data_IF_014311488751
#
_entry.id   IF_014311488751
#
_cell.length_a   1.000
_cell.length_b   1.000
_cell.length_c   1.000
_cell.angle_alpha   90.00
_cell.angle_beta   90.00
_cell.angle_gamma   90.00
#
_symmetry.space_group_name_H-M   'P 1'
#
loop_
_entity.id
_entity.type
_entity.pdbx_description
1 polymer ?
2 polymer ?
3 non-polymer ?
4 non-polymer ?
5 water ?
#
loop_
_entity_poly.entity_id
_entity_poly.type
_entity_poly.pdbx_seq_one_letter_code
_entity_poly.pdbx_strand_id
2 'polydeoxyribonucleotide' '(DT)(DT)(DT)(DC)(DC)(DC)(DG)(DT)(DG)(DT)(DC)(DT)(DG)(DT)(DC)(DA)(DA)(DT)(DC)(DT)(DG)' ?
#
# COMPACT_ATOMS: atom_id res chain seq x y z
N UNK A 10 5.68 35.21 5.15
CA UNK A 10 4.36 34.67 5.53
C UNK A 10 4.46 33.21 5.93
N UNK A 11 3.93 32.89 7.11
CA UNK A 11 4.02 31.58 7.73
C UNK A 11 2.68 30.89 7.75
N UNK A 12 2.71 29.55 7.75
CA UNK A 12 1.49 28.75 7.76
C UNK A 12 0.60 29.14 8.95
N UNK A 13 1.23 29.51 10.07
CA UNK A 13 0.47 29.95 11.24
C UNK A 13 -0.32 31.21 10.96
N UNK A 14 0.15 32.06 10.04
CA UNK A 14 -0.59 33.25 9.65
C UNK A 14 -1.62 32.99 8.56
N UNK A 15 -1.58 31.81 7.92
CA UNK A 15 -2.48 31.51 6.83
C UNK A 15 -3.70 30.70 7.25
N UNK A 16 -3.59 29.92 8.32
CA UNK A 16 -4.66 29.04 8.76
C UNK A 16 -4.97 29.33 10.23
N UNK A 17 -6.19 28.98 10.60
CA UNK A 17 -6.58 28.89 12.00
C UNK A 17 -6.33 27.46 12.48
N UNK A 18 -5.23 27.19 13.18
CA UNK A 18 -4.89 25.80 13.53
C UNK A 18 -6.00 25.12 14.33
N UNK A 19 -6.26 23.88 13.98
CA UNK A 19 -7.33 23.12 14.59
C UNK A 19 -6.94 22.63 15.99
N UNK A 20 -7.96 22.35 16.79
CA UNK A 20 -7.76 21.83 18.13
C UNK A 20 -7.07 20.47 18.07
N UNK A 21 -6.12 20.18 18.96
CA UNK A 21 -5.47 18.85 18.94
C UNK A 21 -6.44 17.68 19.02
N UNK A 22 -7.52 17.79 19.82
CA UNK A 22 -8.49 16.71 19.89
C UNK A 22 -9.25 16.55 18.58
N UNK A 23 -9.50 17.66 17.88
CA UNK A 23 -10.09 17.56 16.55
C UNK A 23 -9.19 16.79 15.60
N UNK A 24 -7.88 17.04 15.67
CA UNK A 24 -6.97 16.36 14.76
C UNK A 24 -6.88 14.88 15.07
N UNK A 25 -6.63 14.53 16.33
CA UNK A 25 -6.40 13.14 16.68
C UNK A 25 -7.67 12.30 16.46
N UNK A 26 -8.85 12.84 16.79
CA UNK A 26 -10.08 12.08 16.57
C UNK A 26 -10.37 11.92 15.09
N UNK A 27 -10.06 12.92 14.28
CA UNK A 27 -10.41 12.85 12.86
C UNK A 27 -9.36 12.17 12.00
N UNK A 28 -8.09 12.17 12.40
CA UNK A 28 -7.03 11.63 11.56
C UNK A 28 -6.51 10.27 12.03
N UNK A 29 -7.05 9.74 13.13
CA UNK A 29 -6.78 8.37 13.53
C UNK A 29 -6.97 7.45 12.33
N UNK A 30 -5.96 6.61 12.05
CA UNK A 30 -5.99 5.88 10.80
C UNK A 30 -6.44 4.42 10.95
N UNK A 31 -7.18 4.10 12.01
CA UNK A 31 -7.87 2.82 12.05
C UNK A 31 -8.70 2.68 10.76
N UNK A 32 -8.47 1.65 9.94
CA UNK A 32 -9.16 1.61 8.63
C UNK A 32 -10.69 1.59 8.72
N UNK A 33 -11.23 0.88 9.71
CA UNK A 33 -12.67 0.81 9.95
C UNK A 33 -12.93 1.61 11.20
N UNK A 34 -13.57 2.76 11.03
CA UNK A 34 -13.73 3.75 12.09
C UNK A 34 -15.09 4.39 11.93
N UNK A 35 -15.99 4.14 12.86
CA UNK A 35 -17.36 4.63 12.80
C UNK A 35 -17.53 5.90 13.63
N UNK A 36 -18.58 6.64 13.32
CA UNK A 36 -18.98 7.80 14.11
C UNK A 36 -18.46 9.14 13.62
N UNK A 37 -17.66 9.18 12.56
CA UNK A 37 -17.11 10.45 12.10
C UNK A 37 -18.10 11.12 11.14
N UNK A 38 -18.61 12.29 11.52
CA UNK A 38 -19.58 12.98 10.68
C UNK A 38 -18.96 14.00 9.70
N UNK A 39 -17.62 14.14 9.67
CA UNK A 39 -16.98 15.25 8.97
C UNK A 39 -15.74 14.77 8.23
N UNK A 40 -15.43 15.40 7.09
CA UNK A 40 -14.17 15.21 6.37
C UNK A 40 -13.33 16.46 6.57
N UNK A 41 -12.06 16.29 6.94
CA UNK A 41 -11.13 17.40 7.11
C UNK A 41 -10.06 17.35 6.02
N UNK A 42 -9.63 18.53 5.59
CA UNK A 42 -8.71 18.65 4.47
C UNK A 42 -7.74 19.77 4.80
N UNK A 43 -6.46 19.45 5.01
CA UNK A 43 -5.43 20.49 5.08
C UNK A 43 -4.64 20.55 3.79
N UNK A 44 -4.39 21.77 3.31
CA UNK A 44 -3.73 21.87 2.01
C UNK A 44 -2.67 22.95 2.02
N UNK A 45 -1.70 22.78 1.14
CA UNK A 45 -0.65 23.76 0.86
C UNK A 45 -0.59 23.94 -0.64
N UNK A 46 -0.43 25.18 -1.07
CA UNK A 46 -0.22 25.54 -2.47
C UNK A 46 1.20 26.06 -2.60
N UNK A 47 2.01 25.40 -3.43
CA UNK A 47 3.41 25.77 -3.59
C UNK A 47 3.73 26.04 -5.06
N UNK A 48 4.89 26.65 -5.30
CA UNK A 48 5.40 26.81 -6.66
C UNK A 48 6.04 25.50 -7.10
N UNK A 49 6.70 25.51 -8.26
CA UNK A 49 7.49 24.36 -8.69
C UNK A 49 8.56 23.99 -7.67
N UNK A 50 9.11 24.98 -6.97
CA UNK A 50 10.16 24.76 -5.98
C UNK A 50 9.55 24.48 -4.61
N UNK A 51 9.78 23.30 -4.03
CA UNK A 51 9.06 22.93 -2.79
C UNK A 51 9.64 23.54 -1.51
N UNK A 52 10.83 24.12 -1.55
CA UNK A 52 11.49 24.58 -0.33
C UNK A 52 10.87 25.89 0.16
N UNK A 53 10.85 26.04 1.49
CA UNK A 53 10.31 27.23 2.10
C UNK A 53 8.82 27.13 2.34
N UNK A 54 8.22 28.25 2.76
CA UNK A 54 6.79 28.23 3.06
C UNK A 54 5.98 28.12 1.77
N UNK A 55 4.76 27.64 1.86
CA UNK A 55 3.88 27.64 0.69
C UNK A 55 3.43 29.07 0.36
N UNK A 56 2.88 29.22 -0.84
CA UNK A 56 2.23 30.47 -1.21
C UNK A 56 1.01 30.73 -0.34
N UNK A 57 0.26 29.68 -0.02
CA UNK A 57 -0.91 29.79 0.85
C UNK A 57 -1.19 28.40 1.42
N UNK A 58 -2.01 28.38 2.47
CA UNK A 58 -2.38 27.12 3.12
C UNK A 58 -3.75 27.32 3.74
N UNK A 59 -4.55 26.25 3.75
CA UNK A 59 -5.94 26.36 4.16
C UNK A 59 -6.35 25.06 4.83
N UNK A 60 -7.28 25.17 5.77
CA UNK A 60 -7.96 24.02 6.37
C UNK A 60 -9.44 24.12 5.99
N UNK A 61 -9.95 23.09 5.32
CA UNK A 61 -11.37 23.00 4.96
C UNK A 61 -12.00 21.81 5.67
N UNK A 62 -13.27 21.94 6.01
CA UNK A 62 -14.04 20.86 6.61
C UNK A 62 -15.44 20.86 6.02
N UNK A 63 -16.05 19.69 5.99
CA UNK A 63 -17.41 19.58 5.49
C UNK A 63 -18.07 18.33 6.04
N UNK A 64 -19.37 18.39 6.33
CA UNK A 64 -20.10 17.20 6.76
C UNK A 64 -20.21 16.19 5.62
N UNK A 65 -20.06 14.89 5.94
CA UNK A 65 -20.19 13.86 4.91
C UNK A 65 -21.57 13.92 4.26
N UNK A 66 -22.61 14.06 5.07
CA UNK A 66 -24.00 14.02 4.59
C UNK A 66 -24.70 15.33 4.96
N UNK A 67 -25.65 15.81 4.12
CA UNK A 67 -26.22 15.12 2.95
C UNK A 67 -25.72 15.58 1.58
N UNK A 68 -24.91 16.61 1.50
CA UNK A 68 -24.55 17.25 0.23
C UNK A 68 -23.05 17.16 0.02
N UNK A 69 -22.63 16.42 -1.02
CA UNK A 69 -21.21 16.38 -1.39
C UNK A 69 -20.70 17.73 -1.85
N UNK A 70 -21.58 18.63 -2.28
CA UNK A 70 -21.12 19.94 -2.72
C UNK A 70 -20.48 20.72 -1.57
N UNK A 71 -20.76 20.36 -0.33
CA UNK A 71 -20.06 20.98 0.80
C UNK A 71 -18.94 20.13 1.35
N UNK A 72 -18.54 19.08 0.64
CA UNK A 72 -17.37 18.34 1.08
C UNK A 72 -16.14 19.22 0.87
N UNK A 73 -15.11 19.06 1.72
CA UNK A 73 -13.99 20.01 1.70
C UNK A 73 -13.21 20.02 0.38
N UNK A 74 -13.25 18.94 -0.40
CA UNK A 74 -12.59 18.93 -1.70
C UNK A 74 -13.23 19.93 -2.65
N UNK A 75 -14.56 20.09 -2.57
CA UNK A 75 -15.21 21.07 -3.45
C UNK A 75 -15.07 22.49 -2.90
N UNK A 76 -15.05 22.63 -1.57
CA UNK A 76 -14.73 23.91 -0.98
C UNK A 76 -13.35 24.37 -1.43
N UNK A 77 -12.40 23.43 -1.47
CA UNK A 77 -11.06 23.73 -1.97
C UNK A 77 -11.12 24.22 -3.41
N UNK A 78 -11.85 23.50 -4.27
CA UNK A 78 -11.91 23.88 -5.68
C UNK A 78 -12.47 25.29 -5.86
N UNK A 79 -13.52 25.65 -5.10
CA UNK A 79 -14.07 27.00 -5.23
C UNK A 79 -13.10 28.06 -4.68
N UNK A 80 -12.47 27.78 -3.54
CA UNK A 80 -11.49 28.73 -3.01
C UNK A 80 -10.31 28.89 -3.97
N UNK A 81 -9.83 27.80 -4.56
CA UNK A 81 -8.62 27.84 -5.37
C UNK A 81 -8.85 28.58 -6.69
N UNK A 82 -10.02 28.41 -7.27
CA UNK A 82 -10.40 29.18 -8.45
C UNK A 82 -10.32 30.68 -8.18
N UNK A 83 -10.93 31.14 -7.09
CA UNK A 83 -10.90 32.57 -6.77
C UNK A 83 -9.49 33.02 -6.37
N UNK A 84 -8.77 32.20 -5.61
CA UNK A 84 -7.40 32.54 -5.23
C UNK A 84 -6.52 32.76 -6.46
N UNK A 85 -6.66 31.89 -7.47
CA UNK A 85 -5.81 32.00 -8.65
C UNK A 85 -6.09 33.27 -9.45
N UNK A 86 -7.33 33.76 -9.46
CA UNK A 86 -7.62 35.00 -10.16
C UNK A 86 -6.87 36.16 -9.52
N UNK A 87 -6.55 36.07 -8.24
CA UNK A 87 -5.95 37.17 -7.50
C UNK A 87 -4.43 37.10 -7.42
N UNK A 88 -3.80 36.11 -8.08
CA UNK A 88 -2.35 35.94 -8.02
C UNK A 88 -1.82 35.70 -9.43
N UNK A 89 -0.54 36.03 -9.64
CA UNK A 89 0.03 35.91 -10.97
C UNK A 89 0.18 34.44 -11.35
N UNK A 90 -0.32 34.09 -12.54
CA UNK A 90 -0.33 32.70 -12.99
C UNK A 90 1.08 32.13 -13.04
N UNK A 91 1.25 30.95 -12.46
CA UNK A 91 2.44 30.13 -12.56
C UNK A 91 2.03 28.69 -12.29
N UNK A 92 2.98 27.78 -12.41
CA UNK A 92 2.72 26.38 -12.10
C UNK A 92 2.63 26.17 -10.60
N UNK A 93 1.66 25.36 -10.17
CA UNK A 93 1.37 25.13 -8.76
C UNK A 93 1.51 23.64 -8.42
N UNK A 94 2.10 23.36 -7.25
CA UNK A 94 2.12 22.03 -6.66
C UNK A 94 1.29 22.08 -5.38
N UNK A 95 0.19 21.35 -5.37
CA UNK A 95 -0.76 21.33 -4.26
C UNK A 95 -0.64 20.02 -3.51
N UNK A 96 -0.64 20.09 -2.18
CA UNK A 96 -0.65 18.91 -1.34
C UNK A 96 -1.85 18.98 -0.41
N UNK A 97 -2.58 17.85 -0.29
CA UNK A 97 -3.71 17.66 0.63
C UNK A 97 -3.37 16.58 1.64
N UNK A 98 -3.68 16.84 2.91
CA UNK A 98 -3.80 15.79 3.93
C UNK A 98 -5.31 15.71 4.23
N UNK A 99 -5.95 14.59 3.90
CA UNK A 99 -7.41 14.45 4.06
C UNK A 99 -7.71 13.29 5.00
N UNK A 100 -8.73 13.45 5.86
CA UNK A 100 -9.00 12.43 6.88
C UNK A 100 -9.66 11.19 6.25
N UNK A 101 -10.56 11.40 5.29
CA UNK A 101 -11.15 10.34 4.47
C UNK A 101 -10.76 10.55 3.02
N UNK A 102 -10.50 9.46 2.29
CA UNK A 102 -10.30 9.55 0.85
C UNK A 102 -11.59 10.01 0.16
N UNK A 103 -11.49 10.54 -1.07
CA UNK A 103 -12.64 11.19 -1.70
C UNK A 103 -13.79 10.23 -1.99
N UNK A 104 -15.00 10.74 -1.79
CA UNK A 104 -16.19 10.04 -2.28
C UNK A 104 -16.19 10.06 -3.80
N UNK A 105 -17.13 9.33 -4.39
CA UNK A 105 -17.14 9.15 -5.84
C UNK A 105 -17.36 10.47 -6.58
N UNK A 106 -18.16 11.37 -6.00
CA UNK A 106 -18.44 12.66 -6.65
C UNK A 106 -17.23 13.57 -6.61
N UNK A 107 -16.61 13.73 -5.44
CA UNK A 107 -15.42 14.59 -5.36
C UNK A 107 -14.30 14.04 -6.21
N UNK A 108 -14.13 12.70 -6.21
CA UNK A 108 -13.07 12.12 -7.02
C UNK A 108 -13.26 12.48 -8.49
N UNK A 109 -14.51 12.39 -8.98
CA UNK A 109 -14.74 12.72 -10.38
C UNK A 109 -14.63 14.22 -10.64
N UNK A 110 -15.00 15.07 -9.68
CA UNK A 110 -14.86 16.51 -9.87
C UNK A 110 -13.39 16.93 -9.88
N UNK A 111 -12.62 16.45 -8.90
CA UNK A 111 -11.21 16.77 -8.87
C UNK A 111 -10.52 16.24 -10.12
N UNK A 112 -10.89 15.03 -10.55
CA UNK A 112 -10.26 14.44 -11.73
C UNK A 112 -10.52 15.28 -12.96
N UNK A 113 -11.72 15.84 -13.06
CA UNK A 113 -12.06 16.68 -14.20
C UNK A 113 -11.26 17.98 -14.15
N UNK A 114 -11.11 18.54 -12.95
CA UNK A 114 -10.35 19.78 -12.79
C UNK A 114 -8.88 19.56 -13.15
N UNK A 115 -8.28 18.49 -12.64
CA UNK A 115 -6.87 18.22 -12.93
C UNK A 115 -6.64 17.97 -14.42
N UNK A 116 -7.53 17.21 -15.05
CA UNK A 116 -7.33 16.83 -16.45
C UNK A 116 -7.47 18.02 -17.40
N UNK A 117 -8.10 19.12 -16.95
CA UNK A 117 -8.29 20.30 -17.79
C UNK A 117 -7.30 21.41 -17.46
N UNK A 118 -6.33 21.17 -16.59
CA UNK A 118 -5.41 22.22 -16.16
C UNK A 118 -4.01 21.64 -16.01
N UNK A 119 -3.19 21.74 -17.06
CA UNK A 119 -1.81 21.23 -16.96
C UNK A 119 -0.93 22.01 -16.01
N UNK A 120 -1.38 23.17 -15.53
CA UNK A 120 -0.55 23.99 -14.66
C UNK A 120 -0.56 23.53 -13.21
N UNK A 121 -1.46 22.62 -12.83
CA UNK A 121 -1.64 22.22 -11.44
C UNK A 121 -1.36 20.72 -11.33
N UNK A 122 -0.54 20.34 -10.35
CA UNK A 122 -0.39 18.94 -9.97
C UNK A 122 -0.79 18.80 -8.51
N UNK A 123 -1.40 17.67 -8.18
CA UNK A 123 -1.97 17.48 -6.85
C UNK A 123 -1.47 16.16 -6.26
N UNK A 124 -1.02 16.21 -5.01
CA UNK A 124 -0.73 15.02 -4.21
C UNK A 124 -1.72 14.95 -3.05
N UNK A 125 -2.37 13.81 -2.90
CA UNK A 125 -3.36 13.60 -1.84
C UNK A 125 -2.83 12.52 -0.91
N UNK A 126 -2.51 12.90 0.32
CA UNK A 126 -2.28 11.92 1.40
C UNK A 126 -3.58 11.71 2.16
N UNK A 127 -3.99 10.45 2.33
CA UNK A 127 -5.26 10.13 3.00
C UNK A 127 -4.97 9.41 4.31
N UNK A 128 -5.72 9.76 5.34
CA UNK A 128 -5.56 9.06 6.61
C UNK A 128 -6.24 7.70 6.59
N UNK A 129 -7.45 7.62 6.01
CA UNK A 129 -8.22 6.39 5.90
C UNK A 129 -8.83 6.31 4.50
N UNK A 130 -9.13 5.10 4.06
CA UNK A 130 -9.79 4.85 2.79
C UNK A 130 -11.29 4.71 3.03
N UNK A 131 -12.07 5.52 2.34
CA UNK A 131 -13.52 5.60 2.51
C UNK A 131 -14.18 4.62 1.55
N UNK A 132 -14.93 3.67 2.10
CA UNK A 132 -15.67 2.69 1.30
C UNK A 132 -14.75 1.99 0.29
N UNK A 133 -13.55 1.61 0.74
CA UNK A 133 -12.57 1.02 -0.16
C UNK A 133 -13.03 -0.32 -0.76
N UNK A 134 -14.02 -0.98 -0.14
CA UNK A 134 -14.49 -2.26 -0.65
C UNK A 134 -15.62 -2.12 -1.69
N UNK A 135 -16.05 -0.90 -1.99
CA UNK A 135 -17.18 -0.71 -2.89
C UNK A 135 -16.65 -0.41 -4.28
N UNK A 136 -17.03 -1.20 -5.29
CA UNK A 136 -16.46 -0.99 -6.63
C UNK A 136 -16.60 0.44 -7.14
N UNK A 137 -17.70 1.14 -6.85
CA UNK A 137 -17.88 2.50 -7.32
C UNK A 137 -16.79 3.41 -6.79
N UNK A 138 -16.47 3.28 -5.50
CA UNK A 138 -15.46 4.12 -4.89
C UNK A 138 -14.07 3.73 -5.38
N UNK A 139 -13.84 2.44 -5.62
CA UNK A 139 -12.57 1.98 -6.20
C UNK A 139 -12.36 2.57 -7.60
N UNK A 140 -13.39 2.52 -8.43
CA UNK A 140 -13.28 3.02 -9.78
C UNK A 140 -13.10 4.54 -9.80
N UNK A 141 -13.68 5.23 -8.81
CA UNK A 141 -13.53 6.68 -8.74
C UNK A 141 -12.10 7.07 -8.36
N UNK A 142 -11.47 6.32 -7.45
CA UNK A 142 -10.09 6.63 -7.11
C UNK A 142 -9.15 6.34 -8.28
N UNK A 143 -9.49 5.34 -9.09
CA UNK A 143 -8.70 5.07 -10.30
C UNK A 143 -8.80 6.20 -11.30
N UNK A 144 -10.00 6.77 -11.45
CA UNK A 144 -10.17 7.90 -12.38
C UNK A 144 -9.39 9.12 -11.89
N UNK A 145 -9.37 9.34 -10.59
CA UNK A 145 -8.56 10.42 -10.03
C UNK A 145 -7.07 10.18 -10.25
N UNK A 146 -6.60 8.95 -10.02
CA UNK A 146 -5.20 8.65 -10.27
C UNK A 146 -4.86 8.80 -11.75
N UNK A 147 -5.78 8.41 -12.63
CA UNK A 147 -5.53 8.54 -14.07
C UNK A 147 -5.54 9.99 -14.53
N UNK A 148 -6.13 10.89 -13.76
CA UNK A 148 -6.08 12.31 -14.07
C UNK A 148 -4.77 12.93 -13.62
N UNK A 149 -3.91 12.16 -12.99
CA UNK A 149 -2.58 12.60 -12.58
C UNK A 149 -2.42 12.87 -11.11
N UNK A 150 -3.50 12.78 -10.31
CA UNK A 150 -3.35 12.92 -8.87
C UNK A 150 -2.45 11.80 -8.32
N UNK A 151 -1.51 12.16 -7.46
CA UNK A 151 -0.70 11.18 -6.77
C UNK A 151 -1.33 10.89 -5.42
N UNK A 152 -1.79 9.65 -5.23
CA UNK A 152 -2.56 9.32 -4.06
C UNK A 152 -1.74 8.41 -3.17
N UNK A 153 -1.56 8.80 -1.91
CA UNK A 153 -0.74 8.05 -0.97
C UNK A 153 -1.48 7.95 0.35
N UNK A 154 -1.02 7.02 1.18
CA UNK A 154 -1.52 6.86 2.54
C UNK A 154 -0.63 7.66 3.46
N UNK A 155 -1.26 8.38 4.39
CA UNK A 155 -0.52 9.17 5.36
C UNK A 155 0.25 8.23 6.28
N UNK A 156 1.56 8.44 6.42
CA UNK A 156 2.38 7.71 7.37
C UNK A 156 2.78 8.64 8.50
N UNK A 157 3.54 8.11 9.46
CA UNK A 157 4.02 8.91 10.58
C UNK A 157 4.55 10.29 10.18
N UNK A 158 5.38 10.35 9.12
CA UNK A 158 5.98 11.64 8.75
C UNK A 158 4.90 12.66 8.39
N UNK A 159 3.87 12.22 7.68
CA UNK A 159 2.81 13.14 7.25
C UNK A 159 1.91 13.52 8.40
N UNK A 160 1.58 12.57 9.31
CA UNK A 160 0.83 12.96 10.49
C UNK A 160 1.60 13.98 11.32
N UNK A 161 2.90 13.74 11.50
CA UNK A 161 3.73 14.70 12.26
C UNK A 161 3.78 16.05 11.56
N UNK A 162 3.97 16.06 10.25
CA UNK A 162 3.97 17.31 9.49
C UNK A 162 2.64 18.03 9.61
N UNK A 163 1.54 17.28 9.57
CA UNK A 163 0.22 17.91 9.63
C UNK A 163 0.00 18.48 11.03
N UNK A 164 0.43 17.76 12.06
CA UNK A 164 0.40 18.27 13.42
C UNK A 164 1.21 19.57 13.55
N UNK A 165 2.42 19.61 12.98
CA UNK A 165 3.27 20.80 13.13
C UNK A 165 2.67 22.01 12.43
N UNK A 166 2.07 21.81 11.25
CA UNK A 166 1.61 22.90 10.40
C UNK A 166 0.18 23.32 10.70
N UNK A 167 -0.72 22.39 10.98
CA UNK A 167 -2.15 22.70 10.98
C UNK A 167 -2.83 22.50 12.33
N UNK A 168 -2.11 22.17 13.38
CA UNK A 168 -2.73 21.87 14.67
C UNK A 168 -2.17 22.82 15.71
N UNK A 169 -3.02 23.18 16.67
CA UNK A 169 -2.61 24.04 17.78
C UNK A 169 -1.99 23.18 18.88
N UNK A 170 -0.83 22.60 18.55
CA UNK A 170 -0.12 21.75 19.48
C UNK A 170 0.59 22.49 20.60
N UNK A 171 0.67 23.83 20.53
CA UNK A 171 1.32 24.64 21.56
C UNK A 171 2.75 24.19 21.84
N UNK A 172 3.48 23.83 20.79
CA UNK A 172 4.87 23.42 20.93
C UNK A 172 5.10 21.98 21.33
N UNK A 173 4.07 21.29 21.81
CA UNK A 173 4.20 19.87 22.10
C UNK A 173 4.41 19.07 20.81
N UNK A 174 5.15 17.97 20.86
CA UNK A 174 5.39 17.19 19.65
C UNK A 174 4.24 16.22 19.37
N UNK A 175 4.18 15.77 18.12
CA UNK A 175 3.17 14.80 17.73
C UNK A 175 3.42 13.48 18.46
N UNK A 176 2.38 12.92 19.06
CA UNK A 176 2.45 11.63 19.74
C UNK A 176 1.61 10.62 18.96
N UNK A 177 2.20 9.59 18.35
CA UNK A 177 1.39 8.66 17.56
C UNK A 177 0.46 7.85 18.44
N UNK A 178 -0.73 7.58 17.91
CA UNK A 178 -1.71 6.72 18.57
C UNK A 178 -1.30 5.25 18.43
N UNK A 179 -2.06 4.37 19.06
CA UNK A 179 -1.72 2.96 19.02
C UNK A 179 -1.94 2.40 17.62
N UNK A 180 -0.99 1.60 17.15
CA UNK A 180 -1.13 0.79 15.94
C UNK A 180 -1.11 1.62 14.67
N UNK A 181 -0.62 2.87 14.74
CA UNK A 181 -0.43 3.64 13.52
C UNK A 181 0.32 2.87 12.43
N UNK A 182 1.45 2.18 12.71
CA UNK A 182 2.14 1.47 11.62
C UNK A 182 1.37 0.29 11.07
N UNK A 183 0.73 -0.51 11.94
CA UNK A 183 -0.08 -1.62 11.44
C UNK A 183 -1.21 -1.13 10.55
N UNK A 184 -1.88 -0.05 10.93
CA UNK A 184 -2.91 0.54 10.07
C UNK A 184 -2.34 0.98 8.73
N UNK A 185 -1.20 1.67 8.77
CA UNK A 185 -0.58 2.14 7.54
C UNK A 185 -0.39 1.01 6.52
N UNK A 186 0.18 -0.12 6.97
CA UNK A 186 0.49 -1.17 6.00
C UNK A 186 -0.77 -1.78 5.40
N UNK A 187 -1.80 -1.99 6.22
CA UNK A 187 -3.08 -2.47 5.68
C UNK A 187 -3.63 -1.50 4.63
N UNK A 188 -3.61 -0.20 4.93
CA UNK A 188 -4.15 0.77 3.99
C UNK A 188 -3.28 0.86 2.75
N UNK A 189 -1.96 0.87 2.93
CA UNK A 189 -1.08 0.98 1.78
C UNK A 189 -1.31 -0.17 0.81
N UNK A 190 -1.35 -1.40 1.34
CA UNK A 190 -1.61 -2.57 0.50
C UNK A 190 -2.98 -2.50 -0.16
N UNK A 191 -4.01 -2.08 0.59
CA UNK A 191 -5.35 -1.93 0.02
C UNK A 191 -5.38 -0.89 -1.10
N UNK A 192 -4.71 0.25 -0.89
CA UNK A 192 -4.64 1.27 -1.94
C UNK A 192 -3.94 0.72 -3.17
N UNK A 193 -2.83 -0.01 -2.97
CA UNK A 193 -2.15 -0.63 -4.10
C UNK A 193 -3.03 -1.60 -4.86
N UNK A 194 -3.88 -2.36 -4.13
CA UNK A 194 -4.77 -3.30 -4.80
C UNK A 194 -5.78 -2.57 -5.65
N UNK A 195 -6.45 -1.55 -5.09
CA UNK A 195 -7.53 -0.93 -5.85
C UNK A 195 -7.03 -0.02 -6.96
N UNK A 196 -5.83 0.57 -6.80
CA UNK A 196 -5.25 1.29 -7.93
C UNK A 196 -4.57 0.36 -8.94
N UNK A 197 -4.49 -0.93 -8.64
CA UNK A 197 -3.84 -1.91 -9.52
C UNK A 197 -2.39 -1.49 -9.78
N UNK A 198 -1.67 -1.16 -8.71
CA UNK A 198 -0.28 -0.74 -8.84
C UNK A 198 0.55 -1.91 -9.34
N UNK A 199 1.40 -1.66 -10.33
CA UNK A 199 2.27 -2.67 -10.91
C UNK A 199 3.71 -2.39 -10.50
N UNK A 200 4.49 -3.46 -10.43
CA UNK A 200 5.86 -3.35 -9.94
C UNK A 200 6.80 -2.92 -11.05
N UNK A 201 7.76 -2.11 -10.68
CA UNK A 201 8.72 -1.59 -11.65
C UNK A 201 9.51 -2.75 -12.25
N UNK A 202 9.66 -2.81 -13.58
CA UNK A 202 10.34 -3.98 -14.17
C UNK A 202 11.77 -4.15 -13.70
N UNK A 203 12.49 -3.05 -13.47
CA UNK A 203 13.85 -3.18 -12.98
C UNK A 203 13.87 -3.75 -11.58
N UNK A 204 12.92 -3.32 -10.76
CA UNK A 204 12.79 -3.85 -9.41
C UNK A 204 12.49 -5.35 -9.45
N UNK A 205 11.63 -5.78 -10.38
CA UNK A 205 11.32 -7.20 -10.50
C UNK A 205 12.56 -8.00 -10.92
N UNK A 206 13.17 -7.63 -12.05
CA UNK A 206 14.31 -8.37 -12.57
C UNK A 206 15.45 -8.45 -11.55
N UNK A 207 15.77 -7.34 -10.89
CA UNK A 207 16.83 -7.34 -9.88
C UNK A 207 16.51 -8.29 -8.73
N UNK A 208 15.26 -8.28 -8.26
CA UNK A 208 14.94 -9.01 -7.04
C UNK A 208 14.52 -10.46 -7.29
N UNK A 209 14.06 -10.82 -8.48
CA UNK A 209 13.61 -12.19 -8.69
C UNK A 209 14.59 -13.03 -9.47
N UNK A 210 15.70 -12.45 -9.95
CA UNK A 210 16.80 -13.23 -10.49
C UNK A 210 17.22 -14.29 -9.47
N UNK A 211 17.29 -15.55 -9.90
CA UNK A 211 17.55 -16.66 -8.99
C UNK A 211 18.98 -17.16 -9.07
N UNK A 212 19.89 -16.43 -9.72
CA UNK A 212 21.31 -16.75 -9.60
C UNK A 212 21.75 -16.50 -8.17
N UNK A 213 22.86 -17.09 -7.73
CA UNK A 213 23.36 -16.80 -6.38
C UNK A 213 23.43 -15.29 -6.12
N UNK A 214 22.91 -14.88 -4.97
CA UNK A 214 22.77 -13.47 -4.63
C UNK A 214 24.12 -12.86 -4.22
N UNK A 215 24.46 -11.72 -4.78
CA UNK A 215 25.75 -11.08 -4.47
C UNK A 215 25.60 -9.68 -3.88
N UNK A 216 24.39 -9.14 -3.81
CA UNK A 216 24.21 -7.80 -3.27
C UNK A 216 24.21 -7.81 -1.75
N UNK A 217 24.68 -6.71 -1.16
CA UNK A 217 24.56 -6.52 0.29
C UNK A 217 23.14 -6.36 0.79
N UNK A 218 22.19 -6.05 -0.10
CA UNK A 218 20.82 -5.77 0.32
C UNK A 218 20.08 -7.05 0.65
N UNK A 219 19.31 -7.03 1.74
CA UNK A 219 18.32 -8.08 2.03
C UNK A 219 16.94 -7.42 2.05
N UNK A 220 16.23 -7.55 0.95
CA UNK A 220 14.86 -7.09 0.78
C UNK A 220 14.07 -8.24 0.20
N UNK A 221 12.80 -8.32 0.54
CA UNK A 221 11.91 -9.36 0.04
C UNK A 221 10.70 -8.72 -0.61
N UNK A 222 10.44 -9.07 -1.86
CA UNK A 222 9.24 -8.66 -2.57
C UNK A 222 8.33 -9.88 -2.69
N UNK A 223 7.04 -9.66 -2.56
CA UNK A 223 6.07 -10.76 -2.47
C UNK A 223 4.85 -10.39 -3.31
N UNK A 224 4.59 -11.18 -4.36
CA UNK A 224 3.37 -11.04 -5.16
C UNK A 224 2.33 -12.04 -4.69
N UNK A 225 1.06 -11.62 -4.65
CA UNK A 225 0.03 -12.51 -4.12
C UNK A 225 -1.24 -12.45 -4.97
N UNK A 226 -1.97 -13.55 -4.96
CA UNK A 226 -3.27 -13.69 -5.61
C UNK A 226 -4.09 -14.68 -4.80
N UNK A 227 -5.41 -14.69 -5.06
CA UNK A 227 -6.37 -15.51 -4.32
C UNK A 227 -7.32 -16.18 -5.29
N UNK A 228 -7.60 -17.47 -5.05
CA UNK A 228 -8.59 -18.23 -5.80
C UNK A 228 -9.65 -18.78 -4.85
N UNK A 229 -10.83 -19.07 -5.41
CA UNK A 229 -11.95 -19.63 -4.69
C UNK A 229 -12.37 -20.95 -5.33
N UNK A 230 -12.73 -21.92 -4.50
CA UNK A 230 -13.22 -23.22 -4.97
C UNK A 230 -14.70 -23.10 -5.35
N UNK A 231 -15.02 -23.39 -6.60
CA UNK A 231 -16.39 -23.28 -7.12
C UNK A 231 -16.61 -24.40 -8.12
N UNK A 232 -17.55 -25.30 -7.80
CA UNK A 232 -17.85 -26.45 -8.67
C UNK A 232 -16.61 -27.30 -8.93
N UNK A 233 -15.86 -27.58 -7.85
CA UNK A 233 -14.63 -28.38 -7.93
C UNK A 233 -13.58 -27.76 -8.85
N UNK A 234 -13.61 -26.44 -9.02
CA UNK A 234 -12.67 -25.73 -9.87
C UNK A 234 -12.21 -24.47 -9.17
N UNK A 235 -10.92 -24.14 -9.32
CA UNK A 235 -10.37 -22.91 -8.76
C UNK A 235 -10.63 -21.76 -9.71
N UNK A 236 -11.28 -20.71 -9.21
CA UNK A 236 -11.64 -19.55 -10.02
C UNK A 236 -10.91 -18.34 -9.46
N UNK A 237 -10.37 -17.46 -10.31
CA UNK A 237 -9.70 -16.25 -9.81
C UNK A 237 -10.65 -15.35 -9.02
N UNK A 238 -10.07 -14.68 -8.02
CA UNK A 238 -10.77 -13.73 -7.17
C UNK A 238 -10.03 -12.40 -7.31
N UNK A 239 -10.38 -11.64 -8.36
CA UNK A 239 -9.52 -10.56 -8.84
C UNK A 239 -9.42 -9.37 -7.88
N UNK A 240 -10.19 -9.35 -6.79
CA UNK A 240 -10.19 -8.16 -5.95
C UNK A 240 -8.90 -7.99 -5.16
N UNK A 241 -8.26 -9.09 -4.77
CA UNK A 241 -7.12 -9.09 -3.86
C UNK A 241 -5.91 -9.68 -4.59
N UNK A 242 -5.33 -8.88 -5.47
CA UNK A 242 -4.14 -9.26 -6.20
C UNK A 242 -3.18 -8.07 -6.16
N UNK A 243 -1.92 -8.33 -5.90
CA UNK A 243 -0.95 -7.24 -5.86
C UNK A 243 0.40 -7.70 -5.38
N UNK A 244 1.19 -6.76 -4.88
CA UNK A 244 2.49 -7.12 -4.35
C UNK A 244 2.80 -6.20 -3.18
N UNK A 245 3.72 -6.65 -2.33
CA UNK A 245 4.20 -5.88 -1.20
C UNK A 245 5.67 -6.23 -0.98
N UNK A 246 6.29 -5.57 0.02
CA UNK A 246 7.68 -5.82 0.36
C UNK A 246 7.85 -5.71 1.87
N UNK A 247 9.02 -6.14 2.33
CA UNK A 247 9.34 -6.06 3.76
C UNK A 247 9.41 -4.61 4.21
N UNK A 248 9.13 -4.38 5.50
CA UNK A 248 9.26 -3.06 6.13
C UNK A 248 10.58 -2.99 6.90
N UNK A 249 11.50 -2.14 6.45
CA UNK A 249 12.76 -2.01 7.15
C UNK A 249 12.52 -1.46 8.56
N UNK A 250 13.40 -1.76 9.51
CA UNK A 250 13.21 -1.23 10.88
C UNK A 250 13.24 0.29 10.92
N UNK A 251 12.42 0.86 11.81
CA UNK A 251 12.40 2.29 12.07
C UNK A 251 11.63 2.47 13.37
N UNK A 252 12.18 3.27 14.30
CA UNK A 252 11.53 3.34 15.61
C UNK A 252 10.14 3.96 15.53
N UNK A 253 9.80 4.66 14.44
CA UNK A 253 8.47 5.24 14.24
C UNK A 253 7.59 4.38 13.36
N UNK A 254 8.11 3.27 12.86
CA UNK A 254 7.26 2.31 12.20
C UNK A 254 7.29 1.04 13.00
N UNK A 255 7.87 0.01 12.40
CA UNK A 255 8.14 -1.22 13.15
C UNK A 255 9.57 -1.19 13.64
N UNK A 256 9.81 -1.10 14.95
CA UNK A 256 11.18 -0.90 15.45
C UNK A 256 12.13 -2.04 15.12
N UNK A 257 11.62 -3.24 14.87
CA UNK A 257 12.49 -4.34 14.46
C UNK A 257 12.18 -4.80 13.05
N UNK A 258 11.46 -3.98 12.30
CA UNK A 258 11.07 -4.32 10.95
C UNK A 258 9.86 -5.24 10.95
N UNK A 259 9.30 -5.43 9.76
CA UNK A 259 8.24 -6.42 9.59
C UNK A 259 8.42 -7.11 8.24
N UNK A 260 8.76 -8.40 8.28
CA UNK A 260 9.10 -9.10 7.06
C UNK A 260 7.89 -9.23 6.14
N UNK A 261 8.19 -9.45 4.85
CA UNK A 261 7.14 -9.47 3.83
C UNK A 261 6.09 -10.54 4.13
N UNK A 262 6.52 -11.74 4.53
CA UNK A 262 5.53 -12.79 4.81
C UNK A 262 4.57 -12.40 5.92
N UNK A 263 5.05 -11.68 6.93
CA UNK A 263 4.15 -11.22 8.00
C UNK A 263 3.20 -10.14 7.51
N UNK A 264 3.66 -9.20 6.67
CA UNK A 264 2.73 -8.23 6.10
C UNK A 264 1.67 -8.91 5.26
N UNK A 265 2.05 -10.01 4.60
CA UNK A 265 1.10 -10.77 3.81
C UNK A 265 0.09 -11.49 4.69
N UNK A 266 0.55 -12.08 5.79
CA UNK A 266 -0.37 -12.70 6.74
C UNK A 266 -1.31 -11.68 7.37
N UNK A 267 -0.85 -10.44 7.57
CA UNK A 267 -1.73 -9.38 8.12
C UNK A 267 -2.92 -9.12 7.21
N UNK A 268 -2.72 -9.20 5.90
CA UNK A 268 -3.73 -8.85 4.92
C UNK A 268 -4.89 -9.86 4.90
N UNK A 269 -4.58 -11.16 5.04
CA UNK A 269 -5.60 -12.18 4.81
C UNK A 269 -6.84 -11.98 5.70
N UNK A 270 -6.71 -11.78 7.02
CA UNK A 270 -7.94 -11.55 7.81
C UNK A 270 -8.64 -10.26 7.42
N UNK A 271 -7.88 -9.27 6.94
CA UNK A 271 -8.45 -7.99 6.55
C UNK A 271 -9.35 -8.10 5.32
N UNK A 272 -9.11 -9.14 4.49
CA UNK A 272 -9.96 -9.38 3.33
C UNK A 272 -11.36 -9.82 3.69
N UNK A 273 -11.58 -10.29 4.92
CA UNK A 273 -12.88 -10.77 5.39
C UNK A 273 -13.41 -11.88 4.49
N UNK A 274 -12.57 -12.88 4.23
CA UNK A 274 -12.98 -14.01 3.41
C UNK A 274 -14.10 -14.76 4.14
N UNK A 275 -15.08 -15.27 3.39
CA UNK A 275 -16.15 -16.04 4.01
C UNK A 275 -15.65 -17.45 4.29
N UNK A 276 -16.58 -18.36 4.59
CA UNK A 276 -16.23 -19.73 4.91
C UNK A 276 -16.00 -20.66 3.73
N UNK A 277 -15.98 -20.15 2.51
CA UNK A 277 -15.69 -21.00 1.37
C UNK A 277 -14.20 -21.38 1.39
N UNK A 278 -13.83 -22.29 0.49
CA UNK A 278 -12.45 -22.73 0.38
C UNK A 278 -11.68 -21.74 -0.51
N UNK A 279 -10.52 -21.27 -0.01
CA UNK A 279 -9.68 -20.35 -0.76
C UNK A 279 -8.26 -20.89 -0.85
N UNK A 280 -7.60 -20.58 -1.97
CA UNK A 280 -6.19 -20.89 -2.18
C UNK A 280 -5.44 -19.58 -2.40
N UNK A 281 -4.56 -19.24 -1.45
CA UNK A 281 -3.79 -18.01 -1.49
C UNK A 281 -2.37 -18.36 -1.89
N UNK A 282 -1.91 -17.76 -2.98
CA UNK A 282 -0.60 -18.00 -3.57
C UNK A 282 0.27 -16.76 -3.45
N UNK A 283 1.52 -16.97 -3.06
CA UNK A 283 2.48 -15.88 -3.04
C UNK A 283 3.75 -16.30 -3.78
N UNK A 284 4.33 -15.32 -4.48
CA UNK A 284 5.60 -15.47 -5.18
C UNK A 284 6.56 -14.53 -4.49
N UNK A 285 7.47 -15.09 -3.71
CA UNK A 285 8.32 -14.28 -2.86
C UNK A 285 9.79 -14.40 -3.30
N UNK A 286 10.53 -13.29 -3.33
CA UNK A 286 11.88 -13.35 -3.86
C UNK A 286 12.81 -14.16 -2.95
N UNK A 287 12.57 -14.14 -1.65
CA UNK A 287 13.26 -15.01 -0.70
C UNK A 287 12.26 -15.94 -0.02
N UNK A 288 12.62 -17.22 0.11
CA UNK A 288 11.86 -18.10 1.00
C UNK A 288 11.82 -17.52 2.40
N UNK A 289 10.80 -17.82 3.20
CA UNK A 289 10.69 -17.20 4.53
C UNK A 289 11.76 -17.72 5.49
N UNK A 290 12.27 -16.79 6.31
CA UNK A 290 13.11 -17.12 7.46
C UNK A 290 12.30 -17.91 8.48
N UNK A 291 12.98 -18.40 9.53
CA UNK A 291 12.32 -19.26 10.51
C UNK A 291 11.12 -18.55 11.15
N UNK A 292 11.32 -17.33 11.64
CA UNK A 292 10.24 -16.59 12.28
C UNK A 292 9.03 -16.47 11.36
N UNK A 293 9.26 -16.14 10.09
CA UNK A 293 8.13 -16.04 9.15
C UNK A 293 7.44 -17.38 8.96
N UNK A 294 8.23 -18.46 8.78
CA UNK A 294 7.61 -19.76 8.51
C UNK A 294 6.79 -20.26 9.70
N UNK A 295 7.27 -20.03 10.92
CA UNK A 295 6.51 -20.38 12.12
C UNK A 295 5.16 -19.67 12.12
N UNK A 296 5.15 -18.36 11.89
CA UNK A 296 3.91 -17.60 11.83
C UNK A 296 3.00 -18.11 10.73
N UNK A 297 3.57 -18.41 9.56
CA UNK A 297 2.78 -18.90 8.44
C UNK A 297 2.17 -20.27 8.77
N UNK A 298 2.98 -21.15 9.37
CA UNK A 298 2.50 -22.48 9.75
C UNK A 298 1.42 -22.37 10.80
N UNK A 299 1.58 -21.45 11.77
CA UNK A 299 0.53 -21.19 12.74
C UNK A 299 -0.76 -20.76 12.04
N UNK A 300 -0.65 -19.87 11.06
CA UNK A 300 -1.84 -19.34 10.39
C UNK A 300 -2.62 -20.45 9.70
N UNK A 301 -1.95 -21.27 8.88
CA UNK A 301 -2.67 -22.31 8.16
C UNK A 301 -3.19 -23.38 9.10
N UNK A 302 -2.53 -23.59 10.25
CA UNK A 302 -3.08 -24.51 11.25
C UNK A 302 -4.39 -24.03 11.81
N UNK A 303 -4.61 -22.72 11.84
CA UNK A 303 -5.76 -22.08 12.46
C UNK A 303 -6.80 -21.62 11.45
N UNK A 304 -6.53 -21.74 10.15
CA UNK A 304 -7.42 -21.29 9.08
C UNK A 304 -7.52 -22.41 8.04
N UNK A 305 -8.37 -23.37 8.35
CA UNK A 305 -8.45 -24.63 7.62
C UNK A 305 -9.00 -24.43 6.21
N UNK A 306 -9.82 -23.39 6.00
CA UNK A 306 -10.42 -23.08 4.71
C UNK A 306 -9.48 -22.31 3.76
N UNK A 307 -8.27 -21.94 4.19
CA UNK A 307 -7.28 -21.28 3.35
C UNK A 307 -6.13 -22.23 3.07
N UNK A 308 -5.88 -22.51 1.79
CA UNK A 308 -4.70 -23.27 1.38
C UNK A 308 -3.60 -22.31 0.95
N UNK A 309 -2.39 -22.52 1.45
CA UNK A 309 -1.25 -21.67 1.13
C UNK A 309 -0.38 -22.33 0.06
N UNK A 310 -0.01 -21.58 -0.97
CA UNK A 310 1.01 -22.00 -1.90
C UNK A 310 2.10 -20.93 -1.95
N UNK A 311 3.34 -21.34 -1.66
CA UNK A 311 4.49 -20.44 -1.62
C UNK A 311 5.45 -20.83 -2.72
N UNK A 312 5.71 -19.91 -3.63
CA UNK A 312 6.74 -20.03 -4.65
C UNK A 312 7.84 -19.04 -4.31
N UNK A 313 9.08 -19.52 -4.28
CA UNK A 313 10.22 -18.71 -3.87
C UNK A 313 11.22 -18.62 -5.02
N UNK A 314 11.77 -17.43 -5.23
CA UNK A 314 12.81 -17.29 -6.23
C UNK A 314 14.11 -17.92 -5.74
N UNK A 315 14.46 -17.66 -4.49
CA UNK A 315 15.72 -18.08 -3.90
C UNK A 315 15.47 -18.60 -2.49
N UNK A 316 16.41 -19.38 -1.99
CA UNK A 316 16.31 -19.95 -0.65
C UNK A 316 17.14 -19.09 0.30
N UNK A 317 16.48 -18.55 1.34
CA UNK A 317 17.12 -17.64 2.27
C UNK A 317 17.61 -18.43 3.47
N UNK A 318 18.93 -18.49 3.62
CA UNK A 318 19.59 -19.07 4.78
C UNK A 318 19.67 -17.99 5.87
N UNK A 319 18.84 -18.11 6.91
CA UNK A 319 18.81 -17.08 7.96
C UNK A 319 19.89 -17.27 9.02
N UNK A 320 20.85 -18.17 8.80
CA UNK A 320 21.88 -18.50 9.78
C UNK A 320 21.30 -19.15 11.03
N UNK A 321 20.06 -19.62 10.95
CA UNK A 321 19.40 -20.24 12.07
C UNK A 321 18.60 -21.46 11.65
N UNK A 322 17.31 -21.49 12.00
CA UNK A 322 16.53 -22.70 11.85
C UNK A 322 15.65 -22.70 10.60
N UNK A 323 16.07 -21.98 9.55
CA UNK A 323 15.22 -21.82 8.36
C UNK A 323 14.83 -23.17 7.74
N UNK A 324 15.71 -24.17 7.78
CA UNK A 324 15.38 -25.49 7.23
C UNK A 324 14.25 -26.13 8.00
N UNK A 325 14.31 -26.08 9.34
CA UNK A 325 13.23 -26.63 10.15
C UNK A 325 11.93 -25.86 9.92
N UNK A 326 12.02 -24.54 9.75
CA UNK A 326 10.82 -23.77 9.49
C UNK A 326 10.15 -24.15 8.18
N UNK A 327 10.95 -24.38 7.14
CA UNK A 327 10.38 -24.85 5.87
C UNK A 327 9.76 -26.23 6.02
N UNK A 328 10.38 -27.10 6.81
CA UNK A 328 9.81 -28.42 7.04
C UNK A 328 8.49 -28.34 7.80
N UNK A 329 8.43 -27.49 8.84
CA UNK A 329 7.19 -27.30 9.59
C UNK A 329 6.09 -26.74 8.69
N UNK A 330 6.46 -25.79 7.82
CA UNK A 330 5.47 -25.20 6.91
C UNK A 330 4.89 -26.26 5.98
N UNK A 331 5.75 -27.11 5.43
CA UNK A 331 5.31 -28.18 4.56
C UNK A 331 4.45 -29.20 5.31
N UNK A 332 4.91 -29.61 6.50
CA UNK A 332 4.18 -30.56 7.34
C UNK A 332 2.75 -30.10 7.63
N UNK A 333 2.57 -28.80 7.89
CA UNK A 333 1.26 -28.26 8.22
C UNK A 333 0.41 -27.99 6.98
N UNK A 334 0.85 -28.41 5.80
CA UNK A 334 -0.01 -28.40 4.63
C UNK A 334 0.19 -27.27 3.64
N UNK A 335 1.25 -26.47 3.78
CA UNK A 335 1.54 -25.49 2.75
C UNK A 335 2.25 -26.18 1.60
N UNK A 336 1.93 -25.77 0.37
CA UNK A 336 2.72 -26.16 -0.79
C UNK A 336 3.89 -25.17 -0.92
N UNK A 337 5.12 -25.70 -0.97
CA UNK A 337 6.31 -24.87 -1.10
C UNK A 337 7.12 -25.36 -2.29
N UNK A 338 7.46 -24.46 -3.20
CA UNK A 338 8.19 -24.83 -4.39
C UNK A 338 9.07 -23.68 -4.82
N UNK A 339 10.08 -24.00 -5.62
CA UNK A 339 10.95 -22.95 -6.12
C UNK A 339 10.40 -22.54 -7.48
N UNK A 340 10.48 -21.24 -7.76
CA UNK A 340 9.93 -20.69 -8.98
C UNK A 340 10.73 -21.25 -10.16
N UNK A 341 10.03 -21.75 -11.17
CA UNK A 341 10.62 -22.11 -12.45
C UNK A 341 10.25 -21.05 -13.49
N UNK A 342 10.63 -21.31 -14.75
CA UNK A 342 10.35 -20.35 -15.81
C UNK A 342 8.88 -19.95 -15.83
N UNK A 343 7.97 -20.92 -15.71
CA UNK A 343 6.55 -20.58 -15.80
C UNK A 343 6.13 -19.60 -14.71
N UNK A 344 6.65 -19.74 -13.50
CA UNK A 344 6.23 -18.83 -12.44
C UNK A 344 6.85 -17.45 -12.62
N UNK A 345 8.11 -17.38 -13.08
CA UNK A 345 8.70 -16.08 -13.37
C UNK A 345 7.92 -15.37 -14.47
N UNK A 346 7.62 -16.07 -15.55
CA UNK A 346 6.86 -15.46 -16.65
C UNK A 346 5.49 -15.00 -16.16
N UNK A 347 4.83 -15.82 -15.34
CA UNK A 347 3.50 -15.44 -14.86
C UNK A 347 3.52 -14.15 -14.07
N UNK A 348 4.56 -13.94 -13.24
CA UNK A 348 4.61 -12.72 -12.44
C UNK A 348 4.97 -11.51 -13.29
N UNK A 349 5.89 -11.67 -14.23
CA UNK A 349 6.14 -10.60 -15.20
C UNK A 349 4.85 -10.19 -15.90
N UNK A 350 4.08 -11.17 -16.38
CA UNK A 350 2.84 -10.88 -17.09
C UNK A 350 1.77 -10.30 -16.18
N UNK A 351 1.74 -10.69 -14.90
CA UNK A 351 0.63 -10.35 -14.02
C UNK A 351 0.91 -9.15 -13.13
N UNK A 352 2.09 -9.03 -12.54
CA UNK A 352 2.32 -8.06 -11.49
C UNK A 352 3.23 -6.91 -11.89
N UNK A 353 3.87 -6.96 -13.06
CA UNK A 353 4.92 -6.02 -13.42
C UNK A 353 4.40 -5.03 -14.45
N UNK A 354 4.86 -3.78 -14.32
CA UNK A 354 4.56 -2.72 -15.29
C UNK A 354 5.44 -2.93 -16.51
N UNK A 355 5.06 -3.89 -17.35
CA UNK A 355 5.91 -4.32 -18.45
C UNK A 355 5.70 -3.52 -19.72
N UNK A 356 4.60 -2.77 -19.81
CA UNK A 356 4.26 -1.99 -21.00
C UNK A 356 4.34 -2.86 -22.26
N UNK A 357 3.58 -3.94 -22.25
CA UNK A 357 3.49 -4.84 -23.38
C UNK A 357 4.72 -5.66 -23.70
N UNK A 358 5.86 -5.40 -23.05
CA UNK A 358 7.07 -6.16 -23.34
C UNK A 358 6.94 -7.60 -22.85
N UNK A 359 7.37 -8.58 -23.64
CA UNK A 359 7.33 -9.97 -23.17
C UNK A 359 8.39 -10.22 -22.11
N UNK A 360 8.20 -11.33 -21.37
CA UNK A 360 9.19 -11.74 -20.39
C UNK A 360 10.49 -12.13 -21.10
N UNK A 361 11.61 -11.57 -20.65
CA UNK A 361 12.92 -11.94 -21.17
C UNK A 361 13.72 -12.61 -20.07
N UNK A 362 13.92 -13.93 -20.10
CA UNK A 362 14.57 -14.60 -18.96
C UNK A 362 16.04 -14.24 -18.88
N UNK A 363 16.52 -14.07 -17.65
CA UNK A 363 17.94 -13.84 -17.42
C UNK A 363 18.74 -15.11 -17.71
N UNK A 364 20.06 -14.95 -17.76
CA UNK A 364 20.95 -16.05 -18.07
C UNK A 364 20.90 -17.10 -16.96
N UNK A 365 20.78 -18.37 -17.35
CA UNK A 365 20.85 -19.47 -16.39
C UNK A 365 19.62 -19.69 -15.55
N UNK A 366 18.50 -19.03 -15.89
CA UNK A 366 17.25 -19.20 -15.15
C UNK A 366 16.92 -20.67 -14.89
N UNK A 367 16.87 -21.46 -15.96
CA UNK A 367 16.49 -22.87 -15.83
C UNK A 367 17.48 -23.65 -14.99
N UNK A 368 18.78 -23.43 -15.24
CA UNK A 368 19.81 -24.13 -14.48
C UNK A 368 19.72 -23.82 -12.99
N UNK A 369 19.56 -22.54 -12.64
CA UNK A 369 19.46 -22.18 -11.23
C UNK A 369 18.18 -22.73 -10.59
N UNK A 370 17.06 -22.71 -11.32
CA UNK A 370 15.83 -23.29 -10.78
C UNK A 370 16.02 -24.77 -10.42
N UNK A 371 16.69 -25.53 -11.29
CA UNK A 371 16.92 -26.94 -11.01
C UNK A 371 17.78 -27.13 -9.77
N UNK A 372 18.90 -26.39 -9.69
CA UNK A 372 19.74 -26.46 -8.50
C UNK A 372 18.95 -26.15 -7.24
N UNK A 373 18.19 -25.05 -7.26
CA UNK A 373 17.43 -24.66 -6.06
C UNK A 373 16.31 -25.67 -5.76
N UNK A 374 15.65 -26.18 -6.79
CA UNK A 374 14.63 -27.20 -6.55
C UNK A 374 15.23 -28.42 -5.86
N UNK A 375 16.45 -28.81 -6.25
CA UNK A 375 17.10 -29.95 -5.63
C UNK A 375 17.47 -29.68 -4.18
N UNK A 376 17.92 -28.46 -3.89
CA UNK A 376 18.21 -28.08 -2.50
C UNK A 376 16.94 -28.08 -1.65
N UNK A 377 15.84 -27.53 -2.18
CA UNK A 377 14.58 -27.55 -1.44
C UNK A 377 14.15 -28.98 -1.13
N UNK A 378 14.15 -29.84 -2.15
CA UNK A 378 13.77 -31.24 -1.94
C UNK A 378 14.64 -31.88 -0.87
N UNK A 379 15.94 -31.58 -0.88
CA UNK A 379 16.83 -32.12 0.14
C UNK A 379 16.46 -31.60 1.53
N UNK A 380 16.07 -30.34 1.62
CA UNK A 380 15.66 -29.77 2.90
C UNK A 380 14.38 -30.44 3.39
N UNK A 381 13.39 -30.55 2.52
CA UNK A 381 12.08 -31.04 2.95
C UNK A 381 12.12 -32.53 3.28
N UNK A 382 13.10 -33.26 2.76
CA UNK A 382 13.20 -34.71 2.96
C UNK A 382 14.18 -35.06 4.08
N UNK A 383 14.27 -34.20 5.11
CA UNK A 383 15.07 -34.50 6.31
C UNK A 383 14.29 -34.29 7.61
#
# INVERSE_FOLDING_TARGET
GPGGSGGMKPQIRNMVEPMDPRTFVSNFNNRPILSGLDTVWLCCEVKTKDPSGPPLDAKIFQGKVYPKAKYHPEMRFLRWFHKWRQLHHDQEYKVTWYVSWSPCTRCANSVATFLAKDPKVTLTIFVARLYYFWKPDYQQALRILAEAGATMKIMNYNEFQDCWNKFVDGRGKPFKPWNNLPKHYTLLQATLGELLRHLMDPGTFTSNFNNKPWVSGQHETYLCYKVERLHNDTWVPLNQHRGFLRNQAPNIHGFPKGRHAALCFLDLIPFWKLDGQQYRVTCFTSWSPCFSCAQEMAKFISNNEHVSLCIFAARIYDDQGRYQEGLRTLHRDGAKIAMMNYSEFEYCWDTFVDRQGRPFQPWDGLDEHSQALSGRLRAILQNILQ
#
